data_IF_483316002696
#
_entry.id   IF_483316002696
#
_cell.length_a   1.000
_cell.length_b   1.000
_cell.length_c   1.000
_cell.angle_alpha   90.00
_cell.angle_beta   90.00
_cell.angle_gamma   90.00
#
_symmetry.space_group_name_H-M   'P 1'
#
loop_
_entity.id
_entity.type
_entity.pdbx_description
1 polymer ?
#
# COMPACT_ATOMS: atom_id res chain seq x y z
N UNK A 1 -17.16 7.98 -6.94
CA UNK A 1 -15.55 7.58 -6.96
C UNK A 1 -15.12 6.69 -7.67
N UNK A 2 -15.46 5.32 -7.02
CA UNK A 2 -14.63 4.15 -7.69
C UNK A 2 -14.58 3.67 -9.18
N UNK A 3 -15.69 4.43 -9.55
CA UNK A 3 -16.56 4.43 -11.19
C UNK A 3 -15.81 4.95 -11.81
N UNK A 4 -15.48 6.40 -11.25
CA UNK A 4 -14.31 7.30 -11.90
C UNK A 4 -13.18 6.84 -12.03
N UNK A 5 -12.41 6.19 -10.89
CA UNK A 5 -10.78 5.44 -10.49
C UNK A 5 -11.04 4.41 -11.73
N UNK A 6 -11.97 3.77 -11.98
CA UNK A 6 -11.57 2.74 -12.95
C UNK A 6 -11.61 3.46 -14.46
N UNK A 7 -12.68 4.06 -14.88
CA UNK A 7 -12.43 4.73 -15.99
C UNK A 7 -11.21 5.50 -16.21
N UNK A 8 -11.36 6.16 -15.21
CA UNK A 8 -9.70 7.15 -15.48
C UNK A 8 -8.13 6.15 -15.54
N UNK A 9 -8.34 4.94 -15.17
CA UNK A 9 -6.88 3.89 -15.18
C UNK A 9 -7.18 3.30 -15.96
N UNK A 10 -8.31 3.28 -17.01
CA UNK A 10 -8.58 1.65 -17.88
C UNK A 10 -8.63 0.81 -17.04
N UNK A 11 -9.33 0.77 -15.97
CA UNK A 11 -9.78 -0.51 -14.99
C UNK A 11 -8.31 -0.89 -14.82
N UNK A 12 -7.55 0.15 -13.82
CA UNK A 12 -6.28 -0.03 -12.89
C UNK A 12 -5.01 -0.32 -14.27
N UNK A 13 -5.29 -0.76 -15.43
CA UNK A 13 -4.17 -1.05 -16.31
C UNK A 13 -3.16 0.08 -16.68
N UNK A 14 -3.48 1.42 -16.56
CA UNK A 14 -2.79 2.40 -16.88
C UNK A 14 -1.65 2.47 -15.42
N UNK A 15 -2.00 2.22 -13.81
CA UNK A 15 -1.41 2.09 -13.24
C UNK A 15 -0.21 0.95 -13.16
N UNK A 16 -0.86 0.51 -14.18
CA UNK A 16 0.75 -1.22 -14.09
C UNK A 16 1.22 -1.29 -15.46
N UNK A 17 0.97 0.01 -16.40
CA UNK A 17 1.89 0.08 -17.51
C UNK A 17 3.26 -0.21 -17.73
N UNK A 18 4.36 -0.87 -18.10
CA UNK A 18 5.51 -1.11 -18.09
C UNK A 18 5.99 -1.46 -16.08
N UNK A 19 5.38 -2.05 -15.97
CA UNK A 19 5.42 -3.13 -14.14
C UNK A 19 5.02 -3.85 -14.61
N UNK A 20 5.95 -5.44 -14.45
CA UNK A 20 5.58 -6.57 -14.22
C UNK A 20 5.80 -6.83 -12.75
N UNK A 21 4.12 -7.49 -12.47
CA UNK A 21 3.68 -7.83 -11.23
C UNK A 21 4.15 -9.20 -11.01
N UNK A 22 4.88 -9.51 -10.43
CA UNK A 22 5.32 -10.79 -9.42
C UNK A 22 4.89 -10.70 -8.36
N UNK A 23 4.03 -12.36 -7.96
CA UNK A 23 3.92 -12.73 -7.25
C UNK A 23 4.49 -13.20 -5.98
N UNK A 24 4.40 -12.35 -5.10
CA UNK A 24 5.43 -12.26 -3.86
C UNK A 24 4.64 -12.41 -2.65
N UNK A 25 4.74 -12.85 -1.45
CA UNK A 25 4.36 -13.62 -0.26
C UNK A 25 4.03 -12.18 0.21
N UNK A 26 3.25 -11.66 0.75
CA UNK A 26 2.88 -10.76 1.26
C UNK A 26 2.50 -10.96 3.44
N UNK A 27 2.83 -10.16 4.10
CA UNK A 27 2.37 -10.20 5.40
C UNK A 27 0.90 -9.62 5.74
N UNK A 28 0.50 -8.58 5.08
CA UNK A 28 -0.94 -8.20 4.50
C UNK A 28 -1.63 -7.24 5.75
N UNK A 29 -0.77 -7.20 6.34
CA UNK A 29 -1.43 -6.09 7.85
C UNK A 29 -0.03 -5.63 8.75
N UNK A 30 1.08 -5.22 8.00
CA UNK A 30 2.10 -4.82 8.33
C UNK A 30 2.08 -3.55 9.03
N UNK A 31 2.29 -3.23 10.21
CA UNK A 31 1.92 -2.35 11.10
C UNK A 31 2.74 -1.59 12.25
N UNK A 32 2.79 -0.85 12.66
CA UNK A 32 3.91 -0.90 14.37
C UNK A 32 3.14 -1.92 15.30
N UNK A 33 1.58 -1.83 15.34
CA UNK A 33 1.12 -3.13 16.57
C UNK A 33 1.88 -4.14 16.02
N UNK A 34 2.13 -4.21 15.02
CA UNK A 34 2.25 -5.88 14.72
C UNK A 34 3.92 -6.07 14.02
N UNK A 35 4.81 -5.35 14.55
CA UNK A 35 6.22 -5.62 14.62
C UNK A 35 6.79 -6.07 15.74
N UNK A 36 7.18 -6.35 15.63
CA UNK A 36 8.43 -6.31 17.36
C UNK A 36 9.88 -6.54 17.06
N UNK A 37 10.66 -6.45 18.11
CA UNK A 37 12.35 -7.11 18.66
C UNK A 37 12.22 -8.07 19.32
N UNK A 38 12.34 -9.21 19.44
CA UNK A 38 12.72 -10.25 19.98
C UNK A 38 14.62 -10.53 19.72
N UNK A 39 15.27 -10.72 21.23
CA UNK A 39 16.67 -11.08 20.73
C UNK A 39 17.30 -10.49 19.94
N UNK A 40 16.96 -8.73 19.46
CA UNK A 40 17.82 -8.09 18.67
C UNK A 40 17.43 -8.64 17.01
N UNK A 41 16.41 -9.49 16.98
CA UNK A 41 15.94 -9.87 15.38
C UNK A 41 14.54 -8.58 15.61
N UNK A 42 13.80 -8.70 14.35
CA UNK A 42 12.82 -8.17 13.68
C UNK A 42 11.68 -9.36 13.61
N UNK A 43 10.50 -9.12 14.49
CA UNK A 43 9.51 -10.46 14.63
C UNK A 43 8.19 -9.56 13.87
N UNK A 44 7.68 -10.30 13.27
CA UNK A 44 6.23 -10.15 12.24
C UNK A 44 4.75 -10.89 12.92
N UNK A 45 4.04 -10.28 13.24
CA UNK A 45 3.01 -11.30 13.76
C UNK A 45 1.59 -11.00 13.44
N UNK A 46 0.37 -11.27 13.51
CA UNK A 46 -1.16 -11.14 12.94
C UNK A 46 -1.15 -11.17 11.78
N UNK A 47 -0.55 -11.98 10.57
CA UNK A 47 -0.86 -11.61 9.22
C UNK A 47 -1.94 -11.97 8.75
N UNK A 48 -2.43 -11.13 7.49
CA UNK A 48 -3.06 -11.05 6.43
C UNK A 48 -2.52 -11.76 5.23
N UNK A 49 -2.21 -12.78 5.31
CA UNK A 49 -1.26 -13.46 4.71
C UNK A 49 -1.59 -13.71 3.29
N UNK A 50 -1.32 -13.16 2.13
CA UNK A 50 -1.61 -13.29 0.48
C UNK A 50 -0.18 -13.62 -0.55
N UNK A 51 -1.01 -13.81 -1.45
CA UNK A 51 0.52 -13.74 -2.64
C UNK A 51 0.05 -12.71 -3.21
N UNK A 52 0.63 -11.38 -3.42
CA UNK A 52 0.09 -10.39 -3.81
C UNK A 52 1.37 -9.47 -4.56
N UNK A 53 1.23 -8.09 -5.49
CA UNK A 53 2.25 -7.12 -5.20
C UNK A 53 2.87 -6.61 -4.87
N UNK A 54 4.26 -6.76 -4.49
CA UNK A 54 5.05 -6.26 -3.15
C UNK A 54 4.76 -4.95 -3.06
N UNK A 55 3.99 -4.14 -3.91
CA UNK A 55 4.24 -2.64 -2.97
C UNK A 55 3.13 -2.62 -2.00
N UNK A 56 2.21 -3.65 -2.24
CA UNK A 56 0.93 -4.03 -1.65
C UNK A 56 1.15 -3.61 -0.17
N UNK A 57 2.45 -4.63 0.36
CA UNK A 57 2.86 -4.60 1.43
C UNK A 57 3.02 -3.46 2.33
N UNK A 58 3.19 -2.02 1.91
CA UNK A 58 3.09 -0.97 2.54
C UNK A 58 2.17 -0.12 2.38
N UNK A 59 0.83 -0.94 1.83
CA UNK A 59 -0.82 -0.07 2.51
C UNK A 59 -0.47 0.53 3.73
N UNK A 60 -0.06 -0.46 4.82
CA UNK A 60 -0.38 -0.26 6.02
C UNK A 60 1.08 1.39 6.85
N UNK A 61 1.66 1.02 5.98
CA UNK A 61 3.54 2.29 6.38
C UNK A 61 2.49 3.57 6.96
N UNK A 62 1.44 4.51 6.99
CA UNK A 62 0.80 5.44 7.23
C UNK A 62 0.52 5.08 9.06
N UNK A 63 0.80 4.08 9.33
CA UNK A 63 0.82 3.75 11.07
C UNK A 63 2.22 2.73 11.49
N UNK A 64 3.03 2.62 10.56
CA UNK A 64 3.92 1.67 10.52
C UNK A 64 5.32 2.17 11.18
N UNK A 65 5.30 3.57 11.19
CA UNK A 65 6.80 4.25 11.51
C UNK A 65 7.69 3.73 11.06
N UNK A 66 7.54 3.46 9.12
CA UNK A 66 9.00 3.05 8.66
C UNK A 66 9.96 4.40 8.24
N UNK A 67 11.49 4.36 9.14
CA UNK A 67 11.90 5.53 8.77
C UNK A 67 13.15 5.68 7.57
N UNK A 68 13.90 6.81 7.40
CA UNK A 68 14.54 6.04 5.39
C UNK A 68 15.54 5.25 5.77
N UNK A 69 15.95 5.01 7.54
CA UNK A 69 17.08 3.87 6.96
C UNK A 69 16.06 2.15 6.38
N UNK A 70 14.68 2.13 7.27
CA UNK A 70 14.19 0.74 6.14
C UNK A 70 13.63 1.21 4.70
N UNK A 71 13.35 2.42 4.42
CA UNK A 71 13.40 2.17 2.87
C UNK A 71 14.39 2.41 2.33
N UNK A 72 15.95 2.97 2.62
CA UNK A 72 16.98 2.65 2.03
C UNK A 72 17.45 1.49 1.83
N UNK A 73 17.22 0.65 2.69
CA UNK A 73 17.40 -1.21 3.36
C UNK A 73 16.76 -1.75 1.90
N UNK A 74 15.38 -1.47 2.29
CA UNK A 74 14.15 -1.94 0.92
C UNK A 74 15.10 -1.59 -0.34
N UNK A 75 14.87 -0.25 -1.08
CA UNK A 75 14.81 -0.28 -2.31
C UNK A 75 16.65 -0.63 -2.64
N UNK A 76 17.21 -0.92 -1.86
CA UNK A 76 18.35 -1.51 -2.06
C UNK A 76 18.03 -2.45 -2.74
N UNK A 77 17.12 -3.81 -2.59
CA UNK A 77 17.03 -5.23 -2.57
C UNK A 77 16.04 -4.99 -3.78
N UNK A 78 15.11 -4.39 -3.85
CA UNK A 78 13.67 -4.00 -4.61
C UNK A 78 13.85 -2.62 -4.98
N UNK A 79 14.33 -2.04 -5.91
CA UNK A 79 14.14 -0.76 -6.77
C UNK A 79 12.54 -0.55 -7.07
N UNK A 80 12.64 0.61 -6.69
CA UNK A 80 11.15 1.65 -6.54
C UNK A 80 11.02 1.55 -8.84
N UNK A 81 9.43 0.38 -9.33
CA UNK A 81 9.03 0.83 -10.36
C UNK A 81 8.47 2.09 -10.88
N UNK A 82 8.22 2.75 -11.84
CA UNK A 82 8.00 3.73 -12.22
C UNK A 82 6.35 3.92 -11.79
N UNK A 83 5.76 4.64 -11.45
CA UNK A 83 4.32 5.05 -11.00
C UNK A 83 4.23 4.75 -9.26
N UNK A 84 5.14 3.77 -8.81
CA UNK A 84 5.12 3.55 -7.10
C UNK A 84 4.60 4.29 -6.44
N UNK A 85 4.85 5.78 -6.13
CA UNK A 85 3.67 6.60 -5.68
C UNK A 85 2.63 6.67 -5.79
N UNK A 86 2.12 6.19 -7.14
CA UNK A 86 0.57 6.61 -7.28
C UNK A 86 0.12 5.18 -6.89
N UNK A 87 0.90 4.06 -7.16
CA UNK A 87 0.06 2.64 -6.75
C UNK A 87 -0.13 2.86 -4.87
N UNK A 88 0.92 3.30 -4.15
CA UNK A 88 0.96 3.70 -2.61
C UNK A 88 -0.45 4.13 -2.43
N UNK A 89 -0.92 5.33 -3.14
CA UNK A 89 -2.49 5.47 -2.85
C UNK A 89 -3.29 4.41 -2.93
N UNK A 90 -3.23 3.73 -4.38
CA UNK A 90 -4.30 2.77 -4.12
C UNK A 90 -3.97 2.00 -3.15
N UNK A 91 -2.83 0.87 -2.76
CA UNK A 91 -2.86 0.13 -1.67
C UNK A 91 -3.17 0.43 -0.38
N UNK A 92 -3.01 1.93 -0.07
CA UNK A 92 -3.29 2.65 1.16
C UNK A 92 -4.73 2.90 1.16
N UNK A 93 -5.46 3.46 0.57
CA UNK A 93 -6.96 2.94 0.06
C UNK A 93 -7.86 2.20 0.63
N UNK A 94 -7.36 0.82 -0.04
CA UNK A 94 -7.50 -0.73 0.43
C UNK A 94 -7.65 -1.00 2.36
N UNK A 95 -6.71 -0.62 3.08
CA UNK A 95 -6.38 -0.44 4.18
C UNK A 95 -6.97 0.53 5.01
N UNK A 96 -7.27 1.87 4.18
CA UNK A 96 -8.38 2.86 4.87
C UNK A 96 -9.87 2.75 4.86
N UNK A 97 -10.17 2.01 3.52
CA UNK A 97 -11.54 1.18 3.50
C UNK A 97 -11.77 0.06 4.19
N UNK A 98 -10.70 -0.30 4.85
CA UNK A 98 -11.13 -1.89 5.44
C UNK A 98 -10.85 -0.68 6.97
N UNK A 99 -10.40 0.03 7.58
CA UNK A 99 -10.41 0.62 8.53
C UNK A 99 -11.77 1.29 8.83
N UNK A 100 -12.18 1.52 7.57
CA UNK A 100 -13.38 2.95 7.78
C UNK A 100 -14.87 1.22 7.91
N UNK A 101 -14.95 0.25 7.38
CA UNK A 101 -15.81 -1.14 7.68
C UNK A 101 -15.87 -1.19 9.03
N UNK A 102 -14.49 -1.24 9.90
CA UNK A 102 -13.92 -1.39 11.32
C UNK A 102 -14.71 -0.62 11.64
N UNK A 103 -14.15 0.55 11.55
CA UNK A 103 -14.03 1.20 13.17
C UNK A 103 -14.87 3.01 12.45
N UNK A 104 -15.61 3.26 11.42
CA UNK A 104 -16.21 4.00 10.89
C UNK A 104 -15.33 5.63 10.54
N UNK A 105 -16.12 6.63 11.07
CA UNK A 105 -15.55 8.06 11.02
C UNK A 105 -14.90 8.48 9.88
N UNK A 106 -13.42 9.01 10.12
CA UNK A 106 -12.57 9.34 8.99
C UNK A 106 -11.98 8.99 8.20
N UNK A 107 -11.80 7.72 8.80
CA UNK A 107 -11.23 6.62 7.28
C UNK A 107 -11.87 6.54 6.12
N UNK A 108 -12.88 7.27 5.98
CA UNK A 108 -13.62 7.40 4.83
C UNK A 108 -13.27 8.46 4.14
N UNK A 109 -12.87 9.63 4.48
CA UNK A 109 -12.32 10.62 4.49
C UNK A 109 -10.91 10.31 3.43
N UNK A 110 -10.23 9.74 4.52
CA UNK A 110 -8.91 9.54 3.72
C UNK A 110 -9.13 8.47 2.96
N UNK A 111 -9.72 7.69 2.84
CA UNK A 111 -9.99 6.57 1.98
C UNK A 111 -10.55 7.28 0.08
N UNK A 112 -11.20 8.49 0.59
CA UNK A 112 -11.56 9.25 -0.71
C UNK A 112 -10.82 10.23 -0.93
N UNK A 113 -9.89 10.80 -0.18
CA UNK A 113 -8.91 11.59 -1.05
C UNK A 113 -7.85 10.67 -1.52
N UNK A 114 -7.49 9.58 -1.32
CA UNK A 114 -6.39 8.32 -1.88
C UNK A 114 -7.09 8.55 -3.47
N UNK A 115 -8.30 8.22 -3.74
CA UNK A 115 -9.25 7.45 -4.83
C UNK A 115 -9.19 8.69 -5.41
N UNK A 116 -9.50 9.84 -5.01
CA UNK A 116 -9.58 11.19 -5.94
C UNK A 116 -8.01 11.44 -6.23
N UNK A 117 -6.76 11.41 -5.94
CA UNK A 117 -5.46 11.33 -6.80
C UNK A 117 -5.85 10.46 -7.76
N UNK A 118 -6.08 9.24 -7.77
CA UNK A 118 -5.89 8.46 -8.92
C UNK A 118 -6.51 9.01 -9.90
N UNK A 119 -7.40 9.79 -9.73
CA UNK A 119 -8.29 10.39 -10.97
C UNK A 119 -7.62 11.65 -11.70
N UNK A 120 -6.66 12.13 -10.75
CA UNK A 120 -5.62 13.72 -11.37
C UNK A 120 -4.77 12.56 -12.55
N UNK A 121 -5.21 13.62 -13.95
CA UNK A 121 -3.39 13.56 -14.64
C UNK A 121 -2.62 13.97 -13.77
N UNK A 122 -1.29 13.44 -14.39
CA UNK A 122 -0.30 13.39 -13.76
C UNK A 122 0.48 14.77 -14.61
N UNK A 123 0.44 16.01 -14.17
CA UNK A 123 0.44 17.55 -14.52
C UNK A 123 2.12 17.63 -14.79
#
# INVERSE_FOLDING_TARGET
>A
LWAQVLERTDGLRTLFEGVQVKPSTLHGDLWSGNIATAEGRPCIFDPAAYYGHHEAEWGMSWCAGFGSSFWAGYRELIPEDPGFRRRAALYEAYHQLNHYNLFGGGYLGAATRLLSRLTQSDA
#
